data_IF_780171274920
#
_entry.id   IF_780171274920
#
_cell.length_a   1.000
_cell.length_b   1.000
_cell.length_c   1.000
_cell.angle_alpha   90.00
_cell.angle_beta   90.00
_cell.angle_gamma   90.00
#
_symmetry.space_group_name_H-M   'P 1'
#
loop_
_entity.id
_entity.type
_entity.pdbx_description
1 polymer ?
#
# COMPACT_ATOMS: atom_id res chain seq x y z
N UNK A 1 3.89 -1.07 12.00
CA UNK A 1 4.61 -0.18 11.65
C UNK A 1 4.11 0.93 11.23
N UNK A 2 4.41 2.22 11.21
CA UNK A 2 3.89 3.46 10.60
C UNK A 2 3.98 3.86 9.29
N UNK A 3 5.24 3.13 8.83
CA UNK A 3 5.57 2.97 6.93
C UNK A 3 4.76 2.07 6.55
N UNK A 4 4.38 0.96 6.73
CA UNK A 4 3.34 -0.22 6.59
C UNK A 4 2.20 0.26 6.53
N UNK A 5 1.70 1.43 7.34
CA UNK A 5 0.33 1.73 7.36
C UNK A 5 0.28 2.75 6.59
N UNK A 6 0.88 3.66 6.25
CA UNK A 6 1.01 4.52 5.34
C UNK A 6 1.36 4.14 3.54
N UNK A 7 1.91 2.80 3.09
CA UNK A 7 2.14 2.02 2.01
C UNK A 7 0.46 1.13 1.77
N UNK A 8 0.04 0.89 2.90
CA UNK A 8 -1.24 0.72 2.76
C UNK A 8 -2.54 1.24 2.61
N UNK A 9 -2.38 2.90 3.30
CA UNK A 9 -2.87 3.51 3.23
C UNK A 9 -2.99 4.54 1.37
N UNK A 10 -1.60 4.23 0.93
CA UNK A 10 -1.70 4.65 -0.16
C UNK A 10 -2.11 3.67 -1.68
N UNK A 11 -1.84 2.14 -1.20
CA UNK A 11 -2.69 1.12 -1.71
C UNK A 11 -3.93 1.42 -2.21
N UNK A 12 -4.46 1.18 -0.81
CA UNK A 12 -6.01 0.70 -1.02
C UNK A 12 -6.37 1.98 -1.68
N UNK A 13 -6.08 3.00 -1.02
CA UNK A 13 -6.73 4.74 -1.64
C UNK A 13 -6.39 4.81 -2.87
N UNK A 14 -5.26 4.47 -3.58
CA UNK A 14 -5.15 4.72 -5.15
C UNK A 14 -5.74 3.23 -5.93
N UNK A 15 -6.27 2.13 -5.22
CA UNK A 15 -6.86 1.14 -6.05
C UNK A 15 -8.06 1.24 -6.12
N UNK A 16 -8.64 1.55 -4.98
CA UNK A 16 -10.52 1.96 -4.64
C UNK A 16 -10.44 3.56 -5.15
N UNK A 17 -9.48 4.05 -5.66
CA UNK A 17 -9.59 5.79 -6.47
C UNK A 17 -10.87 6.74 -5.08
N UNK A 18 -10.31 6.58 -4.07
CA UNK A 18 -10.81 7.12 -2.59
C UNK A 18 -10.47 8.63 -3.01
N UNK A 19 -11.62 9.67 -3.07
CA UNK A 19 -11.04 10.76 -3.13
C UNK A 19 -10.54 11.05 -1.54
N UNK A 20 -9.49 12.74 -2.25
CA UNK A 20 -8.40 12.69 -1.13
C UNK A 20 -7.49 11.53 -0.64
N UNK A 21 -7.73 10.61 -0.99
CA UNK A 21 -6.86 9.48 -0.14
C UNK A 21 -6.06 8.74 -1.79
N UNK A 22 -6.63 8.92 -2.75
CA UNK A 22 -5.77 8.87 -4.30
C UNK A 22 -4.34 9.08 -4.82
N UNK A 23 -3.26 8.43 -4.35
CA UNK A 23 -1.98 9.45 -5.45
C UNK A 23 -2.24 9.42 -6.49
N UNK A 24 -3.74 8.75 -7.28
CA UNK A 24 -3.84 9.53 -8.81
C UNK A 24 -5.07 10.05 -8.89
N UNK A 25 -4.83 11.46 -8.98
CA UNK A 25 -5.61 12.56 -9.41
C UNK A 25 -5.54 13.45 -10.60
N UNK A 26 -5.88 14.14 -10.76
CA UNK A 26 -6.01 15.16 -12.81
C UNK A 26 -4.54 15.79 -11.93
N UNK A 27 -4.05 15.98 -10.99
CA UNK A 27 -2.71 16.85 -10.69
C UNK A 27 -1.72 15.93 -11.27
N UNK A 28 -1.85 15.18 -10.91
CA UNK A 28 -0.53 13.94 -11.03
C UNK A 28 -1.00 13.26 -12.34
N UNK A 29 -2.06 13.57 -13.37
CA UNK A 29 -1.86 13.17 -14.90
C UNK A 29 -1.74 14.19 -15.41
N UNK A 30 -1.81 15.30 -15.25
CA UNK A 30 -0.95 16.95 -16.09
C UNK A 30 0.72 16.39 -15.77
N UNK A 31 0.88 16.02 -14.78
CA UNK A 31 2.43 16.18 -14.11
C UNK A 31 3.31 14.61 -15.10
N UNK A 32 2.56 13.59 -15.36
CA UNK A 32 3.06 12.85 -16.64
C UNK A 32 2.61 13.28 -17.70
N UNK A 33 1.47 14.27 -18.13
CA UNK A 33 1.91 14.86 -19.71
C UNK A 33 2.61 15.72 -19.74
N UNK A 34 3.37 16.23 -18.68
CA UNK A 34 4.57 17.07 -18.64
C UNK A 34 5.37 16.50 -18.69
N UNK A 35 5.74 15.50 -18.19
CA UNK A 35 7.38 14.70 -18.22
C UNK A 35 6.90 13.70 -19.45
N UNK A 36 6.08 13.94 -20.29
CA UNK A 36 5.96 13.43 -21.42
C UNK A 36 5.91 11.83 -21.67
N UNK A 37 5.18 11.09 -20.44
CA UNK A 37 5.53 10.12 -19.68
C UNK A 37 4.76 9.04 -19.71
N UNK A 38 3.85 7.94 -20.26
CA UNK A 38 2.37 7.31 -19.86
C UNK A 38 1.43 7.92 -20.42
N UNK A 39 1.48 8.37 -22.28
CA UNK A 39 0.27 8.65 -22.93
C UNK A 39 -0.90 8.22 -22.57
N UNK A 40 -1.01 7.06 -22.33
CA UNK A 40 -2.78 6.44 -21.85
C UNK A 40 -3.18 6.72 -20.66
N UNK A 41 -2.46 7.47 -19.88
CA UNK A 41 -2.64 8.00 -18.61
C UNK A 41 -3.27 9.45 -18.48
N UNK A 42 -3.03 10.08 -19.83
CA UNK A 42 -2.83 11.73 -20.04
C UNK A 42 -4.31 12.27 -20.00
N UNK A 43 -4.95 13.83 -19.39
CA UNK A 43 -6.21 13.87 -19.54
C UNK A 43 -6.74 14.01 -21.15
N UNK A 44 -7.64 13.51 -21.54
CA UNK A 44 -8.45 13.72 -22.64
C UNK A 44 -9.43 13.77 -22.89
N UNK A 45 -9.78 14.90 -24.13
CA UNK A 45 -10.72 15.94 -24.66
C UNK A 45 -11.71 14.88 -25.14
N UNK A 46 -12.98 15.10 -24.09
CA UNK A 46 -13.85 14.00 -24.88
C UNK A 46 -14.37 14.96 -26.34
N UNK A 47 -14.33 13.93 -27.53
CA UNK A 47 -14.69 14.24 -28.43
C UNK A 47 -16.59 15.82 -28.85
N UNK A 48 -16.92 15.34 -27.98
CA UNK A 48 -18.36 15.83 -27.94
C UNK A 48 -18.16 16.47 -26.29
N UNK A 49 -18.65 17.74 -26.12
CA UNK A 49 -19.11 18.62 -25.23
C UNK A 49 -17.52 19.08 -24.65
N UNK A 50 -16.32 19.55 -25.01
CA UNK A 50 -14.77 19.93 -24.54
C UNK A 50 -14.98 19.19 -22.61
N UNK A 51 -15.58 18.42 -22.90
CA UNK A 51 -15.15 17.65 -21.36
C UNK A 51 -13.62 16.87 -20.95
N UNK A 52 -13.15 17.03 -20.40
CA UNK A 52 -11.55 16.83 -20.25
C UNK A 52 -12.28 15.68 -19.19
N UNK A 53 -11.31 14.15 -19.49
CA UNK A 53 -11.37 13.47 -18.33
C UNK A 53 -10.21 12.68 -18.50
N UNK A 54 -10.29 11.88 -17.20
CA UNK A 54 -8.88 10.94 -16.90
C UNK A 54 -9.49 9.78 -17.38
N UNK A 55 -8.31 9.02 -18.24
CA UNK A 55 -8.40 7.66 -18.65
C UNK A 55 -8.67 6.34 -17.19
N UNK A 56 -9.19 5.54 -17.58
CA UNK A 56 -8.91 4.44 -16.33
C UNK A 56 -7.80 3.94 -16.31
N UNK A 57 -6.84 4.16 -14.93
CA UNK A 57 -5.70 3.55 -14.80
C UNK A 57 -5.62 1.97 -14.77
N UNK A 58 -5.16 1.49 -15.18
CA UNK A 58 -4.85 -0.39 -15.29
C UNK A 58 -4.83 -0.49 -13.72
N UNK A 59 -4.07 -0.06 -12.88
CA UNK A 59 -4.58 -0.25 -11.03
C UNK A 59 -5.55 -0.04 -10.41
N UNK A 60 -6.61 0.81 -11.24
CA UNK A 60 -7.89 1.66 -10.43
C UNK A 60 -8.78 0.47 -10.62
N UNK A 61 -9.79 -0.09 -9.90
CA UNK A 61 -10.74 -1.04 -9.88
C UNK A 61 -11.95 0.06 -10.22
N UNK A 62 -12.80 -1.15 -11.44
CA UNK A 62 -14.12 -0.89 -11.71
C UNK A 62 -15.11 -0.85 -10.27
N UNK A 63 -16.27 -0.29 -10.88
CA UNK A 63 -17.08 -0.53 -9.47
C UNK A 63 -17.54 -2.19 -9.13
N UNK A 64 -17.62 -3.01 -10.24
CA UNK A 64 -17.64 -4.62 -9.52
C UNK A 64 -16.38 -4.57 -9.11
N UNK A 65 -14.83 -5.15 -9.32
CA UNK A 65 -13.82 -4.82 -8.99
C UNK A 65 -13.77 -4.37 -7.40
N UNK A 66 -14.36 -3.41 -7.14
CA UNK A 66 -14.09 -2.85 -5.92
C UNK A 66 -15.58 -3.66 -5.47
N UNK A 67 -16.36 -3.77 -5.52
CA UNK A 67 -17.56 -4.40 -4.80
C UNK A 67 -17.25 -6.24 -4.65
N UNK A 68 -16.45 -6.41 -5.49
CA UNK A 68 -15.80 -7.79 -5.34
C UNK A 68 -14.82 -7.78 -4.51
N UNK A 69 -13.45 -7.53 -4.28
CA UNK A 69 -12.66 -7.08 -3.98
C UNK A 69 -13.06 -6.88 -1.96
N UNK A 70 -13.83 -5.52 -1.79
CA UNK A 70 -14.83 -5.36 -0.44
C UNK A 70 -15.25 -6.80 -0.14
N UNK A 71 -16.23 -7.12 -1.16
CA UNK A 71 -16.87 -8.16 -0.22
C UNK A 71 -16.12 -9.42 -0.20
N UNK A 72 -14.63 -10.16 -0.42
CA UNK A 72 -13.98 -10.68 0.05
C UNK A 72 -13.58 -10.93 1.09
N UNK A 73 -12.93 -8.98 1.66
CA UNK A 73 -12.16 -8.49 2.73
C UNK A 73 -13.39 -8.77 3.62
N UNK A 74 -14.55 -8.66 3.46
CA UNK A 74 -15.51 -8.87 4.54
C UNK A 74 -15.71 -10.20 4.79
N UNK A 75 -15.97 -11.41 4.09
CA UNK A 75 -15.45 -12.96 4.32
C UNK A 75 -14.97 -13.10 5.01
N UNK A 76 -13.79 -12.57 4.85
CA UNK A 76 -12.56 -13.77 5.83
C UNK A 76 -12.94 -13.34 7.32
N UNK A 77 -12.88 -14.99 7.69
CA UNK A 77 -13.43 -14.92 8.81
C UNK A 77 -11.87 -15.60 9.31
N UNK A 78 -11.16 -15.26 10.87
CA UNK A 78 -10.66 -15.79 11.25
C UNK A 78 -11.31 -16.78 12.61
N UNK A 79 -10.07 -17.63 12.56
CA UNK A 79 -10.31 -18.41 13.71
C UNK A 79 -10.62 -17.89 15.29
N UNK A 80 -10.08 -16.86 15.56
CA UNK A 80 -9.52 -16.20 17.07
C UNK A 80 -10.83 -14.77 17.02
N UNK A 81 -11.25 -15.13 18.30
CA UNK A 81 -11.93 -13.92 18.91
C UNK A 81 -10.97 -11.74 18.80
N UNK A 82 -9.92 -12.27 19.06
CA UNK A 82 -8.91 -11.33 19.26
C UNK A 82 -8.21 -10.68 17.64
N UNK A 83 -8.47 -11.36 16.68
CA UNK A 83 -8.22 -10.84 15.30
C UNK A 83 -8.70 -9.53 14.82
N UNK A 84 -8.05 -8.76 14.48
CA UNK A 84 -9.04 -7.58 13.98
C UNK A 84 -10.00 -8.00 13.20
N UNK A 85 -11.08 -7.68 12.78
CA UNK A 85 -12.53 -7.76 11.98
C UNK A 85 -12.54 -6.73 11.27
N UNK A 86 -11.77 -6.89 9.89
CA UNK A 86 -11.72 -6.22 9.16
C UNK A 86 -12.79 -5.61 8.14
N UNK A 87 -14.16 -6.49 8.22
CA UNK A 87 -15.17 -6.29 8.09
C UNK A 87 -15.55 -4.97 8.56
N UNK A 88 -15.53 -4.46 9.69
CA UNK A 88 -16.00 -3.57 10.31
C UNK A 88 -15.50 -2.07 9.56
N UNK A 89 -14.43 -2.22 8.85
CA UNK A 89 -13.69 -1.12 8.18
C UNK A 89 -14.33 -0.80 6.73
N UNK A 90 -15.09 -2.37 6.33
CA UNK A 90 -15.54 -1.96 4.75
C UNK A 90 -17.05 -1.25 4.87
N UNK A 91 -17.33 -0.74 4.01
CA UNK A 91 -18.23 0.40 3.34
C UNK A 91 -18.31 -0.24 1.88
N UNK A 92 -20.07 -0.64 2.28
CA UNK A 92 -20.37 -1.43 0.71
C UNK A 92 -20.93 -0.42 -0.10
N UNK A 93 -21.46 0.30 0.54
CA UNK A 93 -22.47 1.38 -0.09
C UNK A 93 -21.72 2.22 -1.32
N UNK A 94 -20.67 2.86 -0.85
CA UNK A 94 -19.51 3.93 -0.67
C UNK A 94 -18.22 3.11 -1.38
N UNK A 95 -18.62 1.86 -1.19
CA UNK A 95 -16.89 0.77 -2.21
C UNK A 95 -16.12 1.61 -1.43
N UNK A 96 -15.42 1.65 -0.29
CA UNK A 96 -14.52 2.11 0.82
C UNK A 96 -13.82 1.65 1.69
N UNK A 97 -12.42 1.34 1.93
CA UNK A 97 -12.40 1.33 3.31
C UNK A 97 -12.13 2.50 4.40
N UNK A 98 -12.42 2.50 5.44
CA UNK A 98 -12.39 3.52 6.40
C UNK A 98 -12.10 2.90 7.89
N UNK A 99 -11.53 3.70 9.09
CA UNK A 99 -11.24 3.49 10.22
C UNK A 99 -10.58 2.46 10.60
N UNK A 100 -9.68 1.74 9.15
CA UNK A 100 -8.70 1.05 9.71
C UNK A 100 -7.57 1.87 10.74
N UNK A 101 -7.15 1.06 11.72
CA UNK A 101 -5.86 1.84 12.23
C UNK A 101 -4.71 0.72 11.94
N UNK A 102 -3.60 0.91 12.48
CA UNK A 102 -2.25 0.23 12.54
C UNK A 102 -2.18 -1.39 12.09
N UNK A 103 -2.96 -1.86 12.84
CA UNK A 103 -3.02 -3.43 13.13
C UNK A 103 -4.28 -3.69 11.97
N UNK A 104 -5.71 -3.30 11.64
CA UNK A 104 -5.97 -3.79 10.94
C UNK A 104 -5.14 -3.45 9.29
N UNK A 105 -4.28 -2.40 9.15
CA UNK A 105 -3.65 -2.37 8.18
C UNK A 105 -2.16 -3.48 7.60
N UNK A 106 -1.36 -3.51 9.08
CA UNK A 106 -1.08 -4.55 9.15
C UNK A 106 -1.31 -5.79 8.74
N UNK A 107 -2.73 -6.23 9.24
CA UNK A 107 -3.51 -7.63 8.90
C UNK A 107 -4.00 -7.34 7.06
N UNK A 108 -4.09 -6.06 7.07
CA UNK A 108 -4.68 -6.23 5.12
C UNK A 108 -3.80 -6.55 4.26
N UNK A 109 -2.08 -5.81 5.06
CA UNK A 109 -1.17 -5.74 4.34
C UNK A 109 -0.43 -7.15 3.99
N UNK A 110 -0.56 -8.10 4.99
CA UNK A 110 0.00 -9.20 5.32
C UNK A 110 -0.76 -10.50 5.09
N UNK A 111 -1.91 -10.61 5.04
CA UNK A 111 -2.68 -11.68 5.00
C UNK A 111 -4.15 -11.84 4.04
N UNK A 112 -4.60 -10.43 4.06
CA UNK A 112 -6.07 -10.14 3.10
C UNK A 112 -5.58 -9.49 1.93
N UNK A 113 -4.68 -8.72 1.89
CA UNK A 113 -4.44 -8.14 0.86
C UNK A 113 -4.41 -8.83 -0.31
N UNK A 114 -3.01 -9.45 -0.54
CA UNK A 114 -3.10 -10.87 -1.15
C UNK A 114 -4.17 -11.77 -1.86
N UNK A 115 -5.05 -12.11 -1.18
CA UNK A 115 -6.00 -12.80 -1.38
C UNK A 115 -7.06 -11.99 -1.80
N UNK A 116 -7.55 -10.77 -1.38
CA UNK A 116 -8.78 -10.35 -2.16
C UNK A 116 -8.27 -9.33 -3.47
N UNK A 117 -6.89 -9.53 -4.20
CA UNK A 117 -6.57 -9.12 -5.04
C UNK A 117 -6.29 -9.99 -6.25
N UNK A 118 -6.53 -11.21 -6.31
CA UNK A 118 -6.68 -12.50 -6.71
C UNK A 118 -8.22 -12.01 -7.56
N UNK A 119 -8.08 -11.89 -9.48
CA UNK A 119 -9.50 -11.84 -10.34
C UNK A 119 -9.88 -10.02 -9.83
N UNK A 120 -9.16 -9.32 -9.21
CA UNK A 120 -9.66 -7.71 -9.28
C UNK A 120 -9.22 -6.81 -10.00
N UNK A 121 -7.66 -7.34 -10.31
CA UNK A 121 -6.78 -6.18 -11.08
C UNK A 121 -5.90 -7.28 -12.63
N UNK A 122 -5.54 -6.46 -13.22
CA UNK A 122 -4.26 -7.53 -14.25
C UNK A 122 -3.26 -7.63 -13.46
N UNK A 123 -2.93 -9.35 -13.92
CA UNK A 123 -1.85 -10.05 -13.28
C UNK A 123 -0.47 -9.03 -12.50
N UNK A 124 -0.20 -8.57 -13.13
CA UNK A 124 1.38 -7.51 -13.31
C UNK A 124 1.39 -6.75 -12.04
N UNK A 125 -0.13 -6.07 -12.17
CA UNK A 125 -0.67 -5.09 -11.08
C UNK A 125 -0.47 -6.11 -9.66
N UNK A 126 -1.59 -6.50 -9.45
CA UNK A 126 -1.42 -7.80 -8.09
C UNK A 126 -0.41 -8.37 -8.37
N UNK A 127 0.36 -8.88 -8.74
CA UNK A 127 1.79 -9.59 -8.53
C UNK A 127 2.72 -8.69 -7.98
N UNK A 128 2.93 -6.99 -8.46
CA UNK A 128 3.49 -6.06 -7.86
C UNK A 128 3.76 -5.99 -6.41
N UNK A 129 2.04 -5.82 -6.30
CA UNK A 129 1.59 -5.26 -4.77
C UNK A 129 2.14 -7.03 -3.62
N UNK A 130 1.55 -8.04 -4.40
CA UNK A 130 1.37 -9.21 -3.88
C UNK A 130 2.70 -9.26 -3.28
N UNK A 131 4.06 -9.49 -4.04
CA UNK A 131 5.55 -9.32 -4.05
C UNK A 131 5.84 -8.20 -2.76
N UNK A 132 5.12 -6.74 -2.90
CA UNK A 132 5.23 -6.02 -1.26
C UNK A 132 5.13 -6.76 -0.20
N UNK A 133 3.37 -7.40 -0.72
CA UNK A 133 2.95 -7.87 0.90
C UNK A 133 3.54 -9.09 1.81
N UNK A 134 4.21 -9.76 0.37
CA UNK A 134 5.35 -10.89 1.10
C UNK A 134 6.52 -10.51 1.59
N UNK A 135 7.08 -9.27 0.97
CA UNK A 135 8.03 -8.34 1.89
C UNK A 135 7.63 -7.86 3.58
N UNK A 136 6.43 -7.00 3.57
CA UNK A 136 6.18 -6.75 4.85
C UNK A 136 6.01 -7.83 5.64
N UNK A 137 5.61 -9.09 5.02
CA UNK A 137 5.09 -10.35 5.91
C UNK A 137 6.78 -11.07 6.57
N UNK A 138 7.70 -11.11 5.28
CA UNK A 138 9.23 -11.71 5.49
C UNK A 138 9.99 -11.03 6.56
N UNK A 139 9.80 -9.37 7.19
CA UNK A 139 10.54 -8.76 7.88
C UNK A 139 9.86 -8.93 9.10
N UNK A 140 9.01 -9.34 9.33
CA UNK A 140 8.20 -9.72 10.61
C UNK A 140 8.47 -11.12 11.37
N UNK A 141 9.36 -11.77 10.34
CA UNK A 141 9.53 -13.07 10.97
C UNK A 141 11.19 -12.78 12.32
N UNK A 142 10.78 -13.70 12.79
CA UNK A 142 11.15 -13.47 14.00
C UNK A 142 12.74 -14.33 14.09
N UNK A 143 13.38 -15.16 12.71
CA UNK A 143 14.38 -15.47 13.04
C UNK A 143 14.84 -15.50 11.19
N UNK A 144 15.53 -13.91 11.58
CA UNK A 144 15.91 -14.16 9.53
C UNK A 144 17.69 -14.03 9.95
N UNK A 145 17.67 -14.73 9.03
CA UNK A 145 19.46 -15.04 8.61
C UNK A 145 19.70 -13.86 7.91
N UNK A 146 20.89 -13.44 8.17
CA UNK A 146 22.01 -12.78 7.31
C UNK A 146 21.68 -12.96 6.04
N UNK A 147 21.86 -13.87 4.93
CA UNK A 147 20.96 -14.44 3.68
C UNK A 147 20.03 -14.09 3.29
N UNK A 148 19.12 -14.03 4.48
CA UNK A 148 17.62 -13.70 4.30
C UNK A 148 17.53 -12.02 3.85
N UNK A 149 18.34 -11.48 4.73
CA UNK A 149 18.31 -10.08 5.09
C UNK A 149 18.79 -9.55 3.53
N UNK A 150 19.79 -9.73 3.32
CA UNK A 150 20.32 -10.02 1.88
C UNK A 150 19.38 -9.97 0.66
N UNK A 151 18.72 -11.18 0.63
CA UNK A 151 18.07 -11.58 -0.59
C UNK A 151 16.43 -10.56 -0.66
N UNK A 152 15.99 -10.38 0.99
CA UNK A 152 14.98 -9.13 1.23
C UNK A 152 15.14 -8.20 0.52
N UNK A 153 16.57 -7.22 0.52
CA UNK A 153 17.29 -5.96 0.22
C UNK A 153 16.74 -6.23 -1.18
N UNK A 154 17.51 -7.12 -1.93
CA UNK A 154 17.71 -7.29 -3.08
C UNK A 154 16.31 -7.39 -3.68
N UNK A 155 15.26 -7.75 -2.85
CA UNK A 155 14.00 -8.42 -3.56
C UNK A 155 12.88 -6.74 -3.22
N UNK A 156 13.15 -6.35 -2.46
CA UNK A 156 12.31 -4.90 -2.25
C UNK A 156 12.83 -4.08 -3.55
N UNK A 157 13.80 -4.32 -3.31
CA UNK A 157 14.72 -2.99 -4.75
C UNK A 157 13.57 -3.33 -5.79
N UNK A 158 14.16 -4.67 -6.26
CA UNK A 158 13.02 -5.18 -7.30
C UNK A 158 11.28 -4.77 -7.44
N UNK A 159 11.05 -5.08 -6.31
CA UNK A 159 9.82 -4.96 -6.10
C UNK A 159 9.23 -3.40 -6.27
N UNK A 160 9.87 -2.64 -5.48
CA UNK A 160 9.98 -1.51 -6.19
C UNK A 160 9.73 -0.74 -7.75
N UNK A 161 11.11 -1.35 -7.81
CA UNK A 161 11.19 -0.76 -9.40
C UNK A 161 9.93 -1.34 -10.45
N UNK A 162 9.77 -2.52 -10.22
CA UNK A 162 8.16 -2.95 -10.69
C UNK A 162 7.35 -1.80 -10.06
N UNK A 163 6.74 -1.53 -9.18
CA UNK A 163 5.75 -0.84 -8.97
C UNK A 163 6.16 0.83 -9.31
N UNK A 164 7.22 0.79 -9.56
CA UNK A 164 7.60 2.61 -9.94
C UNK A 164 7.30 2.64 -11.48
N UNK A 165 7.14 1.24 -12.36
CA UNK A 165 6.61 0.91 -13.75
C UNK A 165 4.63 1.25 -13.90
N UNK A 166 4.45 1.16 -12.57
CA UNK A 166 2.75 0.18 -12.45
C UNK A 166 2.03 1.91 -12.33
N UNK A 167 2.65 2.57 -10.69
CA UNK A 167 2.03 3.31 -10.39
C UNK A 167 2.70 5.17 -10.91
N UNK A 168 1.85 5.74 -10.74
CA UNK A 168 2.34 7.12 -10.84
C UNK A 168 3.33 7.60 -9.81
N UNK A 169 4.58 8.80 -10.16
CA UNK A 169 4.87 9.58 -8.89
C UNK A 169 4.59 9.62 -8.06
N UNK A 170 3.33 9.94 -7.97
CA UNK A 170 2.74 10.76 -6.59
C UNK A 170 2.59 9.83 -5.54
N UNK A 171 2.27 8.67 -6.19
CA UNK A 171 2.33 7.39 -5.32
C UNK A 171 3.63 7.05 -4.34
N UNK A 172 4.29 7.13 -4.60
CA UNK A 172 6.18 7.10 -4.15
C UNK A 172 6.30 8.38 -3.27
N UNK A 173 5.24 7.96 -2.27
CA UNK A 173 5.61 9.18 -0.78
C UNK A 173 7.38 8.80 -0.13
N UNK A 174 7.34 9.88 0.42
CA UNK A 174 8.56 9.34 1.51
C UNK A 174 8.49 8.13 2.34
N UNK A 175 7.56 7.81 2.87
CA UNK A 175 7.36 6.73 3.51
C UNK A 175 7.23 5.46 2.45
N UNK A 176 6.53 5.49 1.01
CA UNK A 176 6.79 4.14 0.23
C UNK A 176 8.30 4.11 -0.08
N UNK A 177 9.19 4.98 -0.01
CA UNK A 177 10.68 5.15 -0.52
C UNK A 177 11.15 4.61 0.60
N UNK A 178 11.27 4.84 2.13
CA UNK A 178 11.90 4.31 3.17
C UNK A 178 11.51 2.45 3.01
N UNK A 179 10.81 2.12 2.51
CA UNK A 179 10.62 0.93 2.52
C UNK A 179 11.76 -0.35 2.21
N UNK A 180 12.48 0.51 0.99
CA UNK A 180 13.93 -0.45 0.71
C UNK A 180 14.94 -0.20 2.09
N UNK A 181 14.77 0.48 2.74
CA UNK A 181 15.62 0.58 4.35
C UNK A 181 15.62 -0.20 5.53
N UNK A 182 14.02 -1.34 5.13
CA UNK A 182 13.83 -1.68 6.39
C UNK A 182 14.28 -3.16 6.37
N UNK A 183 14.23 -3.38 5.38
CA UNK A 183 15.28 -4.93 5.64
C UNK A 183 16.58 -4.87 6.05
N UNK A 184 17.45 -3.95 5.88
CA UNK A 184 18.88 -3.21 6.11
C UNK A 184 18.38 -2.98 7.87
N UNK A 185 17.14 -2.13 8.16
CA UNK A 185 16.94 -1.77 9.65
C UNK A 185 16.73 -2.89 10.51
N UNK A 186 15.91 -4.49 9.79
CA UNK A 186 15.69 -5.20 10.75
C UNK A 186 16.84 -5.76 11.09
N UNK A 187 18.49 -5.61 10.05
CA UNK A 187 19.53 -6.57 10.25
C UNK A 187 20.00 -5.58 11.69
N UNK A 188 19.96 -4.79 11.99
CA UNK A 188 20.27 -4.26 13.18
C UNK A 188 19.53 -4.20 14.34
N UNK A 189 18.19 -4.25 13.95
CA UNK A 189 17.21 -3.75 14.90
C UNK A 189 16.08 -5.22 15.68
N UNK A 190 16.25 -6.28 14.73
CA UNK A 190 15.64 -7.36 14.97
C UNK A 190 14.53 -7.45 13.72
N UNK A 191 13.36 -7.85 13.89
CA UNK A 191 11.98 -8.23 13.61
C UNK A 191 11.15 -6.51 13.96
N UNK A 192 10.58 -5.91 12.64
CA UNK A 192 10.02 -5.28 13.14
C UNK A 192 8.60 -5.23 14.12
N UNK A 193 8.26 -5.81 14.63
CA UNK A 193 7.71 -5.96 15.67
C UNK A 193 8.32 -6.15 17.19
N UNK A 194 9.54 -5.95 16.77
CA UNK A 194 10.05 -5.85 18.32
C UNK A 194 11.04 -3.99 18.29
N UNK A 195 11.13 -3.55 16.84
CA UNK A 195 11.28 -2.33 16.56
C UNK A 195 10.27 -1.37 16.84
N UNK A 196 9.22 -1.40 17.00
CA UNK A 196 7.95 -0.68 17.41
C UNK A 196 7.98 0.17 18.84
N UNK A 197 8.61 -1.42 19.38
CA UNK A 197 9.08 -1.17 20.78
C UNK A 197 10.21 -0.14 21.40
N UNK A 198 11.03 -0.05 20.09
CA UNK A 198 11.92 0.72 20.08
C UNK A 198 12.27 2.01 19.68
N UNK A 199 11.07 2.03 18.65
CA UNK A 199 10.94 3.63 18.04
C UNK A 199 10.06 4.26 18.91
N UNK A 200 8.91 3.64 19.67
CA UNK A 200 8.14 4.12 20.89
C UNK A 200 9.46 4.53 21.78
N UNK A 201 10.45 4.41 22.26
CA UNK A 201 11.13 4.23 23.47
C UNK A 201 12.10 5.30 22.70
N UNK A 202 12.61 5.77 21.72
CA UNK A 202 13.68 6.95 21.25
C UNK A 202 12.48 8.17 21.10
N UNK A 203 11.20 7.84 20.65
CA UNK A 203 10.43 8.87 20.65
C UNK A 203 9.90 9.61 22.11
N UNK A 204 10.27 8.12 22.79
CA UNK A 204 9.94 9.00 23.99
C UNK A 204 11.05 9.49 25.40
N UNK A 205 12.07 8.97 24.74
CA UNK A 205 13.53 9.55 25.04
C UNK A 205 13.52 10.76 24.51
N UNK A 206 13.11 11.28 22.87
CA UNK A 206 13.39 12.59 22.78
C UNK A 206 12.20 13.09 22.96
N UNK A 207 11.19 12.92 23.45
CA UNK A 207 10.10 13.75 24.39
C UNK A 207 10.59 14.11 25.50
N UNK A 208 11.48 13.15 26.80
CA UNK A 208 11.61 13.50 27.69
C UNK A 208 13.15 14.57 27.87
N UNK A 209 13.65 14.45 26.66
CA UNK A 209 14.97 15.81 26.42
C UNK A 209 14.56 17.04 26.16
N UNK A 210 13.11 17.36 25.44
CA UNK A 210 12.48 18.72 25.07
C UNK A 210 11.60 19.20 26.78
N UNK A 211 11.97 19.06 28.09
CA UNK A 211 11.28 19.84 28.55
C UNK A 211 12.09 20.80 29.14
N UNK A 212 11.90 22.19 29.55
CA UNK A 212 13.01 23.28 30.16
C UNK A 212 13.29 22.98 31.57
#
# INVERSE_FOLDING_TARGET
MHIEKNVCDNIVGTLLGQDGKSKDNYKTRLDLQEMGIRKELHPKKRPIGNITFMPKACYQMTRDEKTQFLSTLKSIKLPDEFSSNISRCVQMNDRKLIGMKSYDCHMLMQEYLPIALRGNLPDHVSSAIIELCEFFKAICYKDLSEANVKFLESKVALTLCKLEKIFPPSFFTVMVHLVIHLAREVKFGGPVITLETLMAFLYTIHVSTQIP
#
